data_IF_244371399244
#
_entry.id   IF_244371399244
#
_cell.length_a   1.000
_cell.length_b   1.000
_cell.length_c   1.000
_cell.angle_alpha   90.00
_cell.angle_beta   90.00
_cell.angle_gamma   90.00
#
_symmetry.space_group_name_H-M   'P 1'
#
loop_
_entity.id
_entity.type
_entity.pdbx_description
1 polymer ?
#
# COMPACT_ATOMS: atom_id res chain seq x y z
N UNK A 1 -1.54 -12.88 -8.77
CA UNK A 1 0.70 -12.25 -8.85
C UNK A 1 0.30 -11.43 -7.59
N UNK A 2 -0.63 -10.42 -7.55
CA UNK A 2 -0.62 -9.50 -6.72
C UNK A 2 -0.64 -9.96 -5.16
N UNK A 3 -1.69 -11.11 -5.10
CA UNK A 3 -2.42 -11.85 -4.08
C UNK A 3 -0.97 -12.79 -3.03
N UNK A 4 -0.34 -13.24 -4.02
CA UNK A 4 0.53 -14.19 -3.92
C UNK A 4 1.68 -12.86 -2.76
N UNK A 5 2.18 -11.72 -3.83
CA UNK A 5 3.01 -10.73 -3.02
C UNK A 5 2.07 -10.06 -1.82
N UNK A 6 0.90 -9.68 -1.86
CA UNK A 6 0.55 -9.43 -0.37
C UNK A 6 0.86 -10.75 0.50
N UNK A 7 -0.07 -12.03 0.35
CA UNK A 7 0.38 -13.10 1.02
C UNK A 7 2.18 -13.31 1.68
N UNK A 8 3.03 -12.85 0.72
CA UNK A 8 4.32 -13.39 1.00
C UNK A 8 4.72 -11.87 1.88
N UNK A 9 4.50 -10.77 1.55
CA UNK A 9 4.91 -9.45 2.06
C UNK A 9 4.46 -9.58 3.36
N UNK A 10 2.90 -10.16 3.55
CA UNK A 10 2.15 -10.02 5.12
C UNK A 10 3.60 -11.55 5.81
N UNK A 11 3.61 -12.47 5.00
CA UNK A 11 4.17 -13.69 6.10
C UNK A 11 5.61 -12.90 5.98
N UNK A 12 6.58 -11.98 5.08
CA UNK A 12 7.28 -11.77 5.58
C UNK A 12 7.74 -10.42 6.53
N UNK A 13 6.69 -9.77 6.88
CA UNK A 13 6.40 -8.96 7.53
C UNK A 13 6.28 -9.40 8.79
N UNK A 14 5.26 -10.31 8.70
CA UNK A 14 4.22 -10.91 9.55
C UNK A 14 5.21 -12.42 10.89
N UNK A 15 5.98 -13.15 10.04
CA UNK A 15 6.23 -14.11 10.98
C UNK A 15 7.53 -13.84 12.16
N UNK A 16 7.15 -12.74 12.39
CA UNK A 16 7.79 -12.53 13.89
C UNK A 16 7.50 -11.06 14.11
N UNK A 17 6.34 -11.59 14.89
CA UNK A 17 5.74 -10.42 15.80
C UNK A 17 6.34 -10.84 17.28
N UNK A 18 6.98 -10.24 17.27
CA UNK A 18 7.25 -9.42 19.07
C UNK A 18 6.41 -9.43 19.81
N UNK A 19 6.13 -10.84 20.12
CA UNK A 19 5.15 -10.77 21.24
C UNK A 19 5.50 -10.86 22.64
N UNK A 20 4.83 -10.44 23.78
CA UNK A 20 5.48 -10.75 24.89
C UNK A 20 5.99 -11.86 25.49
N UNK A 21 5.47 -13.18 24.76
CA UNK A 21 5.74 -14.51 25.13
C UNK A 21 7.22 -14.77 24.18
N UNK A 22 7.24 -14.22 23.17
CA UNK A 22 8.99 -14.22 22.45
C UNK A 22 9.86 -13.55 22.98
N UNK A 23 9.74 -12.54 23.47
CA UNK A 23 10.81 -11.73 24.77
C UNK A 23 11.02 -12.36 25.73
N UNK A 24 9.58 -13.00 26.50
CA UNK A 24 9.98 -13.21 27.60
C UNK A 24 10.65 -14.81 27.91
N UNK A 25 10.58 -15.79 26.37
CA UNK A 25 11.36 -17.01 26.14
C UNK A 25 12.56 -16.38 25.96
N UNK A 26 12.60 -14.99 25.25
CA UNK A 26 14.22 -15.03 24.92
C UNK A 26 14.68 -14.43 25.99
N UNK A 27 14.43 -13.95 27.29
CA UNK A 27 14.66 -13.99 28.41
C UNK A 27 15.25 -14.75 29.72
N UNK A 28 14.55 -15.70 29.29
CA UNK A 28 14.38 -16.95 30.21
C UNK A 28 15.16 -17.86 30.74
N UNK A 29 16.25 -17.79 29.45
CA UNK A 29 17.95 -18.06 29.36
C UNK A 29 18.55 -17.26 30.25
N UNK A 30 18.57 -15.74 30.68
CA UNK A 30 18.94 -14.73 31.28
C UNK A 30 18.59 -15.08 32.68
N UNK A 31 17.31 -15.80 33.09
CA UNK A 31 16.96 -15.59 34.14
C UNK A 31 17.20 -16.97 34.88
N UNK A 32 17.39 -18.23 34.09
CA UNK A 32 18.31 -19.37 34.54
C UNK A 32 19.42 -19.65 34.68
N UNK A 33 19.93 -18.11 33.75
CA UNK A 33 21.52 -17.87 34.47
C UNK A 33 22.02 -17.37 35.36
N UNK A 34 21.14 -16.65 36.48
CA UNK A 34 20.55 -15.62 37.61
C UNK A 34 21.20 -14.28 37.04
N UNK A 35 21.13 -13.89 35.58
CA UNK A 35 21.65 -12.46 35.26
C UNK A 35 20.52 -11.62 35.55
N UNK A 36 19.61 -11.61 35.44
CA UNK A 36 17.66 -11.44 35.76
C UNK A 36 16.81 -11.63 36.47
N UNK A 37 16.40 -11.28 37.62
CA UNK A 37 15.13 -11.35 37.83
C UNK A 37 13.99 -11.85 37.15
N UNK A 38 12.92 -13.19 37.75
CA UNK A 38 12.15 -13.40 36.72
C UNK A 38 10.96 -12.11 36.57
N UNK A 39 10.94 -11.29 37.31
CA UNK A 39 10.38 -9.99 37.76
C UNK A 39 10.71 -9.10 36.63
N UNK A 40 11.93 -8.95 36.86
CA UNK A 40 13.12 -8.21 35.94
C UNK A 40 12.39 -8.27 34.51
N UNK A 41 12.23 -9.55 34.22
CA UNK A 41 12.29 -10.66 32.60
C UNK A 41 10.79 -9.85 32.14
N UNK A 42 10.10 -10.11 32.90
CA UNK A 42 8.09 -9.92 32.73
C UNK A 42 8.26 -8.44 32.35
N UNK A 43 8.82 -7.64 33.22
CA UNK A 43 8.83 -6.16 33.16
C UNK A 43 9.15 -5.41 31.60
N UNK A 44 10.95 -6.18 31.37
CA UNK A 44 11.49 -5.47 30.38
C UNK A 44 10.62 -6.61 28.94
N UNK A 45 9.99 -6.92 29.18
CA UNK A 45 9.07 -8.21 27.75
C UNK A 45 7.65 -7.46 27.30
N UNK A 46 7.39 -6.89 28.60
CA UNK A 46 5.86 -6.46 28.35
C UNK A 46 6.22 -4.84 28.43
N UNK A 47 7.38 -3.99 28.32
CA UNK A 47 7.88 -2.77 27.58
C UNK A 47 7.93 -2.74 26.13
N UNK A 48 9.27 -3.54 25.56
CA UNK A 48 9.31 -3.99 24.64
C UNK A 48 8.35 -4.55 23.43
N UNK A 49 7.33 -5.38 23.87
CA UNK A 49 5.61 -5.66 23.29
C UNK A 49 5.07 -4.49 23.14
N UNK A 50 4.77 -3.92 24.17
CA UNK A 50 3.90 -2.16 24.22
C UNK A 50 4.22 -1.60 22.95
N UNK A 51 6.20 -1.66 22.93
CA UNK A 51 6.95 -0.38 22.51
C UNK A 51 6.66 -0.99 20.69
N UNK A 52 6.93 -2.23 20.71
CA UNK A 52 6.90 -3.00 19.14
C UNK A 52 4.92 -2.76 18.82
N UNK A 53 4.06 -3.13 19.56
CA UNK A 53 3.22 -2.17 18.96
C UNK A 53 2.61 -1.07 18.40
N UNK A 54 3.27 -0.34 19.21
CA UNK A 54 2.62 1.44 19.12
C UNK A 54 3.61 1.66 17.53
N UNK A 55 5.17 0.99 17.59
CA UNK A 55 5.65 1.55 16.50
C UNK A 55 5.40 0.50 14.98
N UNK A 56 4.73 -0.53 15.44
CA UNK A 56 3.49 -1.20 14.25
C UNK A 56 2.55 -0.68 13.80
N UNK A 57 1.71 0.14 14.72
CA UNK A 57 0.93 0.65 14.64
C UNK A 57 1.18 1.96 13.37
N UNK A 58 2.70 2.98 14.02
CA UNK A 58 2.61 3.76 13.58
C UNK A 58 3.06 3.65 11.70
N UNK A 59 3.73 2.61 11.86
CA UNK A 59 4.65 2.52 10.49
C UNK A 59 3.18 1.39 9.47
N UNK A 60 2.41 1.15 10.09
CA UNK A 60 1.26 0.31 9.27
C UNK A 60 0.11 1.45 9.22
N UNK A 61 0.29 2.66 9.74
CA UNK A 61 -0.50 3.80 9.14
C UNK A 61 0.34 4.37 7.99
N UNK A 62 1.48 4.86 8.36
CA UNK A 62 2.43 5.51 7.03
C UNK A 62 2.34 4.75 5.99
N UNK A 63 2.39 3.23 6.22
CA UNK A 63 2.49 2.25 4.65
C UNK A 63 1.04 2.47 3.97
N UNK A 64 0.13 2.86 5.23
CA UNK A 64 -1.35 2.88 4.36
C UNK A 64 -1.51 3.86 3.57
N UNK A 65 -1.20 5.15 4.29
CA UNK A 65 -1.59 6.48 3.52
C UNK A 65 -0.44 6.26 1.99
N UNK A 66 0.97 5.98 1.97
CA UNK A 66 2.06 5.90 1.10
C UNK A 66 1.41 4.90 0.20
N UNK A 67 0.38 3.75 0.31
CA UNK A 67 -0.56 2.78 -0.65
C UNK A 67 -1.25 3.95 -1.22
N UNK A 68 -2.00 4.11 -0.56
CA UNK A 68 -3.17 5.61 -0.44
C UNK A 68 -2.92 6.40 -2.01
N UNK A 69 -1.65 7.10 -1.43
CA UNK A 69 -0.73 7.63 -2.60
C UNK A 69 -0.88 7.36 -3.83
N UNK A 70 -0.12 5.89 -3.70
CA UNK A 70 0.66 5.28 -5.61
C UNK A 70 -0.88 4.88 -5.96
N UNK A 71 -2.06 4.41 -5.50
CA UNK A 71 -2.85 3.86 -6.07
C UNK A 71 -3.87 5.82 -6.56
N UNK A 72 -4.13 6.40 -5.91
CA UNK A 72 -4.42 8.07 -6.58
C UNK A 72 -3.64 8.05 -7.70
N UNK A 73 -2.06 7.98 -7.69
CA UNK A 73 -1.48 8.82 -8.65
C UNK A 73 -1.93 8.28 -10.25
N UNK A 74 -1.59 6.51 -9.46
CA UNK A 74 -1.90 5.71 -10.93
C UNK A 74 -3.40 5.79 -11.64
N UNK A 75 -4.40 6.23 -10.68
CA UNK A 75 -5.73 6.89 -11.41
C UNK A 75 -5.69 8.17 -12.07
N UNK A 76 -4.37 8.68 -11.77
CA UNK A 76 -4.75 10.17 -12.53
C UNK A 76 -3.88 9.83 -13.90
N UNK A 77 -2.97 8.88 -13.69
CA UNK A 77 -2.39 9.61 -15.20
C UNK A 77 -3.21 7.76 -16.14
N UNK A 78 -4.09 7.02 -15.25
CA UNK A 78 -4.79 6.48 -16.24
C UNK A 78 -6.09 7.11 -17.02
N UNK A 79 -6.70 7.91 -16.45
CA UNK A 79 -7.69 8.57 -16.67
C UNK A 79 -6.92 9.92 -17.26
N UNK A 80 -5.95 10.46 -17.50
CA UNK A 80 -5.00 11.34 -18.29
C UNK A 80 -4.95 10.59 -19.86
N UNK A 81 -4.42 9.35 -19.76
CA UNK A 81 -4.42 8.57 -20.84
C UNK A 81 -5.49 8.43 -21.69
N UNK A 82 -6.53 7.87 -21.08
CA UNK A 82 -7.91 7.24 -21.31
C UNK A 82 -8.62 9.19 -22.06
N UNK A 83 -8.82 10.17 -21.92
CA UNK A 83 -8.78 11.44 -22.18
C UNK A 83 -8.55 11.43 -23.47
N UNK A 84 -6.70 11.64 -23.82
CA UNK A 84 -6.07 11.71 -24.80
C UNK A 84 -6.49 10.76 -25.55
N UNK A 85 -6.96 9.62 -25.61
CA UNK A 85 -7.61 8.47 -26.38
C UNK A 85 -9.00 9.08 -27.07
N UNK A 86 -9.63 9.07 -26.06
CA UNK A 86 -11.18 9.62 -26.19
C UNK A 86 -10.84 11.13 -27.40
N UNK A 87 -9.89 12.24 -27.05
CA UNK A 87 -9.72 13.19 -27.80
C UNK A 87 -9.58 12.79 -29.32
N UNK A 88 -8.21 11.49 -29.18
CA UNK A 88 -7.82 11.17 -30.80
C UNK A 88 -8.75 10.14 -31.51
N UNK A 89 -9.98 9.56 -31.03
CA UNK A 89 -10.76 8.99 -31.35
C UNK A 89 -12.11 9.89 -32.08
N UNK A 90 -12.02 10.89 -31.16
CA UNK A 90 -13.19 11.95 -31.50
C UNK A 90 -12.92 13.13 -32.88
N UNK A 91 -11.22 13.24 -32.97
CA UNK A 91 -10.76 13.45 -34.64
C UNK A 91 -10.82 12.54 -35.15
N UNK A 92 -10.78 11.31 -35.40
CA UNK A 92 -10.48 10.29 -36.14
C UNK A 92 -12.22 10.32 -36.72
N UNK A 93 -12.87 10.03 -36.20
CA UNK A 93 -14.29 9.97 -36.06
C UNK A 93 -15.20 11.25 -36.86
N UNK A 94 -14.34 12.75 -36.79
CA UNK A 94 -14.86 13.67 -37.34
C UNK A 94 -14.15 13.39 -38.76
N UNK A 95 -12.31 12.91 -38.95
CA UNK A 95 -12.55 12.88 -40.16
C UNK A 95 -12.88 11.58 -41.52
N UNK A 96 -13.55 10.77 -40.34
CA UNK A 96 -14.28 9.56 -41.19
C UNK A 96 -15.46 9.74 -41.90
N UNK A 97 -16.45 11.02 -40.90
CA UNK A 97 -17.93 11.22 -41.83
C UNK A 97 -17.43 12.51 -42.01
N UNK A 98 -17.00 13.41 -42.33
CA UNK A 98 -17.02 14.76 -42.83
C UNK A 98 -18.49 15.03 -42.70
N UNK A 99 -18.87 16.52 -42.63
CA UNK A 99 -20.40 17.19 -42.70
C UNK A 99 -20.49 17.00 -44.32
N UNK A 100 -21.85 17.07 -44.62
CA UNK A 100 -22.44 16.84 -45.89
C UNK A 100 -21.79 18.17 -46.61
N UNK A 101 -21.03 18.46 -47.43
CA UNK A 101 -20.58 19.42 -48.51
C UNK A 101 -22.12 20.28 -48.39
N UNK A 102 -21.42 21.65 -48.22
CA UNK A 102 -22.80 23.24 -48.29
C UNK A 102 -22.96 22.87 -49.65
N UNK A 103 -24.25 22.50 -50.16
CA UNK A 103 -25.11 22.75 -51.38
C UNK A 103 -24.77 23.79 -51.81
N UNK A 104 -23.88 23.78 -52.79
CA UNK A 104 -24.04 25.04 -53.67
C UNK A 104 -25.33 25.44 -54.44
N UNK A 105 -26.69 26.04 -53.40
CA UNK A 105 -27.70 26.15 -53.70
C UNK A 105 -28.29 27.97 -53.46
N UNK A 106 -27.58 28.94 -53.92
CA UNK A 106 -27.51 30.26 -53.63
C UNK A 106 -26.86 30.63 -55.36
N UNK A 107 -27.86 30.90 -56.26
CA UNK A 107 -27.16 31.42 -57.76
C UNK A 107 -28.48 31.83 -58.16
N UNK A 108 -29.29 33.10 -57.98
CA UNK A 108 -30.21 34.12 -58.73
C UNK A 108 -28.94 34.60 -59.50
#
# INVERSE_FOLDING_TARGET
MIDTIKKTLLAGVGAAVITKEKVQDALDDYVRQGKIKADDARIIADKIAERGRREFEEMSAQASVKVQEILHRQDAAVVARLTALEARVAVLEAAANPPPAPTRNGEP
#
